data_IF_127704146956
#
_entry.id   IF_127704146956
#
_cell.length_a   1.000
_cell.length_b   1.000
_cell.length_c   1.000
_cell.angle_alpha   90.00
_cell.angle_beta   90.00
_cell.angle_gamma   90.00
#
_symmetry.space_group_name_H-M   'P 1'
#
loop_
_entity.id
_entity.type
_entity.pdbx_description
1 polymer ?
#
# COMPACT_ATOMS: atom_id res chain seq x y z
N UNK A 1 -2.60 -10.71 5.27
CA UNK A 1 -2.96 -9.30 4.51
C UNK A 1 -4.26 -9.32 3.94
N UNK A 2 -5.22 -8.35 4.42
CA UNK A 2 -6.75 -7.99 4.69
C UNK A 2 -7.23 -7.12 3.04
N UNK A 3 -7.99 -7.10 2.36
CA UNK A 3 -8.53 -6.10 1.38
C UNK A 3 -9.05 -4.97 2.45
N UNK A 4 -8.24 -3.53 2.38
CA UNK A 4 -8.99 -2.69 3.27
C UNK A 4 -10.13 -1.84 2.18
N UNK A 5 -9.55 -1.60 0.93
CA UNK A 5 -10.19 -0.65 0.00
C UNK A 5 -9.52 -0.46 -1.34
N UNK A 6 -10.50 -0.22 -2.23
CA UNK A 6 -9.78 -0.32 -3.60
C UNK A 6 -10.42 1.34 -4.14
N UNK A 7 -8.98 1.81 -4.48
CA UNK A 7 -8.39 3.12 -5.00
C UNK A 7 -8.25 3.46 -6.35
N UNK A 8 -8.96 3.92 -7.28
CA UNK A 8 -8.39 4.03 -8.39
C UNK A 8 -8.03 3.26 -9.02
N UNK A 9 -8.99 1.85 -9.21
CA UNK A 9 -8.52 0.71 -9.73
C UNK A 9 -7.77 -0.26 -8.80
N UNK A 10 -6.76 0.68 -8.27
CA UNK A 10 -5.68 -0.22 -7.48
C UNK A 10 -6.61 -0.70 -5.71
N UNK A 11 -6.26 -2.05 -5.42
CA UNK A 11 -6.47 -2.70 -4.16
C UNK A 11 -5.74 -2.40 -2.73
N UNK A 12 -5.90 -1.35 -2.36
CA UNK A 12 -5.25 -1.28 -0.41
C UNK A 12 -5.42 -2.40 0.16
N UNK A 13 -4.45 -3.44 0.74
CA UNK A 13 -3.93 -4.31 1.96
C UNK A 13 -3.27 -3.96 2.83
N UNK A 14 -4.14 -3.81 3.92
CA UNK A 14 -3.73 -3.68 5.42
C UNK A 14 -2.88 -5.11 5.54
N UNK A 15 -1.80 -5.01 6.06
CA UNK A 15 -0.94 -6.35 6.34
C UNK A 15 -0.09 -5.82 8.15
N UNK A 16 0.42 -6.67 8.84
CA UNK A 16 1.43 -6.00 9.69
C UNK A 16 2.82 -6.57 9.65
N UNK A 17 3.19 -5.77 9.23
CA UNK A 17 5.02 -5.75 8.69
C UNK A 17 6.08 -5.73 9.58
N UNK A 18 5.75 -5.65 11.01
CA UNK A 18 6.62 -5.35 12.48
C UNK A 18 5.93 -5.68 13.36
N UNK A 19 6.44 -5.80 14.59
CA UNK A 19 6.35 -5.72 16.03
C UNK A 19 7.06 -4.98 16.90
N UNK A 20 6.91 -3.95 17.68
CA UNK A 20 7.48 -3.70 19.00
C UNK A 20 7.35 -4.52 20.00
N UNK A 21 8.79 -4.57 20.67
CA UNK A 21 8.59 -5.91 21.64
C UNK A 21 8.74 -5.62 22.68
N UNK A 22 8.94 -5.36 23.83
CA UNK A 22 9.34 -4.83 25.28
C UNK A 22 10.73 -5.96 25.31
N UNK A 23 10.93 -5.72 26.85
CA UNK A 23 12.36 -6.19 27.28
C UNK A 23 12.16 -7.69 27.66
N UNK A 24 10.78 -8.39 27.80
CA UNK A 24 10.64 -9.21 27.99
C UNK A 24 10.27 -10.23 26.76
N UNK A 25 10.25 -9.76 25.81
CA UNK A 25 9.60 -9.90 24.14
C UNK A 25 8.41 -10.19 24.19
N UNK A 26 7.30 -9.92 24.89
CA UNK A 26 5.97 -9.08 24.81
C UNK A 26 6.08 -8.58 23.29
N UNK A 27 5.09 -8.94 22.76
CA UNK A 27 4.29 -7.88 21.40
C UNK A 27 3.88 -7.15 22.13
N UNK A 28 4.15 -5.64 22.21
CA UNK A 28 3.43 -4.17 22.73
C UNK A 28 3.01 -3.42 21.76
N UNK A 29 3.18 -3.58 20.49
CA UNK A 29 2.41 -2.79 19.43
C UNK A 29 2.61 -3.60 17.72
N UNK A 30 2.56 -3.16 16.98
CA UNK A 30 2.37 -4.10 15.91
C UNK A 30 2.43 -2.89 14.82
N UNK A 31 3.16 -3.11 14.35
CA UNK A 31 3.44 -2.12 12.78
C UNK A 31 2.36 -2.06 11.84
N UNK A 32 1.59 -1.95 11.63
CA UNK A 32 0.17 -1.61 10.58
C UNK A 32 1.24 -0.82 9.14
N UNK A 33 1.39 -1.61 8.15
CA UNK A 33 1.64 -1.17 7.00
C UNK A 33 0.45 -1.64 5.66
N UNK A 34 0.14 -0.80 4.65
CA UNK A 34 -0.68 -1.11 3.23
C UNK A 34 0.29 -0.99 1.72
N UNK A 35 -0.04 -2.15 1.89
CA UNK A 35 0.15 -2.74 0.58
C UNK A 35 -0.38 -2.46 -0.70
N UNK A 36 0.08 -1.81 -1.89
CA UNK A 36 -0.91 -1.32 -2.85
C UNK A 36 -0.63 -2.29 -4.08
N UNK A 37 -1.33 -2.63 -4.71
CA UNK A 37 -1.80 -3.61 -5.51
C UNK A 37 -2.43 -3.36 -6.81
N UNK A 38 -1.90 -3.24 -8.24
CA UNK A 38 -2.32 -2.51 -9.11
C UNK A 38 -3.01 -3.33 -10.01
N UNK A 39 -4.08 -3.21 -10.48
CA UNK A 39 -5.03 -4.04 -11.40
C UNK A 39 -4.84 -5.00 -12.02
N UNK A 40 -3.26 -4.85 -12.56
CA UNK A 40 -2.57 -6.13 -12.77
C UNK A 40 -2.21 -7.48 -12.13
N UNK A 41 -2.26 -6.79 -11.16
CA UNK A 41 -1.79 -8.01 -9.94
C UNK A 41 -0.69 -7.81 -9.13
N UNK A 42 0.32 -6.56 -10.30
CA UNK A 42 1.26 -6.42 -9.44
C UNK A 42 1.56 -5.54 -8.11
N UNK A 43 2.23 -5.86 -6.88
CA UNK A 43 1.97 -5.41 -5.59
C UNK A 43 3.51 -4.87 -5.52
N UNK A 44 2.92 -3.41 -4.99
CA UNK A 44 4.27 -2.45 -4.78
C UNK A 44 4.55 -2.39 -3.62
N UNK A 45 5.08 -1.19 -3.39
CA UNK A 45 6.15 -0.70 -1.76
C UNK A 45 4.69 -0.34 -0.78
N UNK A 46 5.21 -0.95 0.26
CA UNK A 46 4.24 -1.13 1.25
C UNK A 46 4.03 0.40 2.30
N UNK A 47 3.44 1.09 2.45
CA UNK A 47 2.98 2.08 3.16
C UNK A 47 2.79 2.07 4.49
N UNK A 48 2.86 3.23 5.70
CA UNK A 48 2.86 3.19 7.00
C UNK A 48 1.08 3.22 7.09
N UNK A 49 0.57 4.38 6.48
CA UNK A 49 -0.63 4.99 6.56
C UNK A 49 -1.38 4.36 5.32
N UNK A 50 -3.04 4.33 5.66
CA UNK A 50 -3.86 3.93 4.18
C UNK A 50 -3.81 5.53 3.24
N UNK A 51 -3.31 7.02 4.20
CA UNK A 51 -3.37 8.10 3.27
C UNK A 51 -1.85 8.04 2.49
N UNK A 52 -0.79 7.60 3.29
CA UNK A 52 0.35 7.32 2.32
C UNK A 52 -0.46 6.41 1.02
N UNK A 53 -0.50 5.19 1.22
CA UNK A 53 -1.16 4.60 0.04
C UNK A 53 -1.51 4.96 -0.65
N UNK A 54 -2.43 6.06 -0.21
CA UNK A 54 -3.73 7.02 -1.62
C UNK A 54 -2.22 7.96 -2.46
N UNK A 55 -1.90 8.25 -1.67
CA UNK A 55 -0.90 9.40 -1.67
C UNK A 55 -0.06 8.50 -2.93
N UNK A 56 0.77 8.01 -2.52
CA UNK A 56 1.83 7.00 -3.52
C UNK A 56 0.81 6.40 -4.96
N UNK A 57 -0.15 6.17 -4.91
CA UNK A 57 -1.11 5.96 -5.62
C UNK A 57 -1.55 7.03 -6.82
N UNK A 58 -1.49 8.45 -5.88
CA UNK A 58 -1.64 9.68 -6.85
C UNK A 58 -0.60 10.10 -7.54
N UNK A 59 1.01 9.75 -6.98
CA UNK A 59 2.25 10.74 -7.36
C UNK A 59 2.80 9.69 -7.91
N UNK A 60 3.04 8.38 -7.57
CA UNK A 60 3.48 7.70 -8.48
C UNK A 60 3.09 6.78 -9.53
N UNK A 61 1.85 6.44 -8.98
CA UNK A 61 1.06 5.39 -9.67
C UNK A 61 -0.41 5.75 -10.16
N UNK A 62 -0.04 7.09 -10.71
CA UNK A 62 -1.18 7.73 -11.67
C UNK A 62 -1.86 7.28 -12.61
N UNK A 63 -2.36 6.89 -13.02
CA UNK A 63 -3.44 5.84 -14.20
C UNK A 63 -2.64 5.65 -15.14
N UNK A 64 -2.14 5.16 -16.24
CA UNK A 64 -1.84 4.30 -16.98
C UNK A 64 -2.43 5.67 -18.15
N UNK A 65 -0.98 6.59 -18.47
CA UNK A 65 -1.47 7.52 -19.53
C UNK A 65 -2.28 6.71 -20.17
N UNK A 66 -3.31 6.59 -20.90
CA UNK A 66 -3.52 5.78 -22.50
C UNK A 66 -3.24 6.96 -22.97
N UNK A 67 -2.07 6.60 -23.62
CA UNK A 67 -1.38 7.22 -25.08
C UNK A 67 -2.22 8.43 -25.74
N UNK A 68 -1.42 9.68 -26.05
CA UNK A 68 -1.35 10.20 -27.03
C UNK A 68 -0.16 11.61 -27.10
N UNK A 69 0.26 10.83 -28.75
CA UNK A 69 1.68 11.82 -28.87
C UNK A 69 2.64 11.35 -29.26
N UNK A 70 2.50 10.76 -30.21
CA UNK A 70 2.91 10.51 -31.85
C UNK A 70 4.48 11.47 -31.94
N UNK A 71 5.50 10.47 -32.17
CA UNK A 71 6.69 11.80 -32.95
C UNK A 71 5.84 11.52 -34.53
#
# INVERSE_FOLDING_TARGET
MAIVETYKGYQIEEGLTGGRYDSNDNLVDQVKAYSVISPKGVRSMTQSTLAAAKSYIDKEISPPSYNHGAF
#
